data_IF_067228135324
#
_entry.id   IF_067228135324
#
_cell.length_a   1.000
_cell.length_b   1.000
_cell.length_c   1.000
_cell.angle_alpha   90.00
_cell.angle_beta   90.00
_cell.angle_gamma   90.00
#
_symmetry.space_group_name_H-M   'P 1'
#
loop_
_entity.id
_entity.type
_entity.pdbx_description
1 polymer ?
#
# COMPACT_ATOMS: atom_id res chain seq x y z
N UNK A 1 7.75 7.51 -22.42
CA UNK A 1 8.31 6.97 -21.02
C UNK A 1 9.80 7.61 -21.48
N UNK A 2 10.31 8.96 -20.30
CA UNK A 2 11.64 9.46 -20.41
C UNK A 2 12.09 8.16 -19.37
N UNK A 3 13.56 7.29 -20.00
CA UNK A 3 13.92 6.36 -19.50
C UNK A 3 14.76 6.82 -18.31
N UNK A 4 15.32 8.17 -18.33
CA UNK A 4 16.59 9.15 -17.24
C UNK A 4 15.12 10.15 -15.90
N UNK A 5 13.95 9.83 -16.27
CA UNK A 5 13.14 10.96 -15.49
C UNK A 5 12.37 9.01 -14.53
N UNK A 6 12.30 9.64 -12.98
CA UNK A 6 11.60 8.68 -11.70
C UNK A 6 10.28 8.55 -12.85
N UNK A 7 9.46 7.67 -12.46
CA UNK A 7 8.24 7.08 -12.71
C UNK A 7 7.01 6.69 -11.60
N UNK A 8 5.73 6.62 -12.17
CA UNK A 8 4.69 6.10 -11.19
C UNK A 8 4.56 5.03 -11.83
N UNK A 9 3.96 3.65 -10.73
CA UNK A 9 3.22 2.85 -11.23
C UNK A 9 2.16 2.60 -9.93
N UNK A 10 1.24 1.86 -10.74
CA UNK A 10 0.06 1.73 -9.64
C UNK A 10 -0.95 0.19 -10.37
N UNK A 11 -1.01 -0.82 -9.42
CA UNK A 11 -1.83 -2.24 -9.63
C UNK A 11 -3.46 -1.52 -9.82
N UNK A 12 -3.65 -2.11 -11.10
CA UNK A 12 -4.52 -2.06 -12.10
C UNK A 12 -5.91 -2.07 -10.93
N UNK A 13 -6.26 -2.36 -9.71
CA UNK A 13 -7.57 -2.98 -8.78
C UNK A 13 -7.32 -1.74 -7.83
N UNK A 14 -6.50 -0.97 -7.53
CA UNK A 14 -6.37 -0.04 -6.57
C UNK A 14 -7.10 1.21 -6.27
N UNK A 15 -7.90 1.74 -5.39
CA UNK A 15 -8.64 2.79 -5.72
C UNK A 15 -7.99 3.27 -4.03
N UNK A 16 -7.18 4.50 -4.73
CA UNK A 16 -6.74 4.71 -3.69
C UNK A 16 -6.91 6.81 -3.72
N UNK A 17 -6.88 7.95 -2.27
CA UNK A 17 -7.05 9.51 -2.49
C UNK A 17 -5.85 9.68 -2.05
N UNK A 18 -4.38 10.29 -2.12
CA UNK A 18 -3.57 10.89 -1.55
C UNK A 18 -2.57 11.54 -2.56
N UNK A 19 -1.49 12.77 -1.89
CA UNK A 19 -0.75 13.71 -2.78
C UNK A 19 -0.09 12.37 -3.23
N UNK A 20 0.26 12.04 -4.56
CA UNK A 20 1.52 11.90 -5.16
C UNK A 20 3.07 12.39 -5.48
N UNK A 21 2.54 13.49 -5.29
CA UNK A 21 3.25 15.10 -4.94
C UNK A 21 4.38 14.23 -3.87
N UNK A 22 3.45 14.49 -2.82
CA UNK A 22 4.51 14.40 -1.17
C UNK A 22 5.26 13.15 -1.50
N UNK A 23 4.28 11.95 -2.18
CA UNK A 23 5.51 10.49 -2.41
C UNK A 23 6.40 10.67 -3.15
N UNK A 24 6.39 11.89 -4.20
CA UNK A 24 7.70 12.00 -4.74
C UNK A 24 8.65 12.70 -4.10
N UNK A 25 7.91 13.81 -3.81
CA UNK A 25 9.13 14.56 -2.40
C UNK A 25 9.53 13.64 -1.64
N UNK A 26 8.97 12.82 -0.82
CA UNK A 26 9.70 11.75 -0.01
C UNK A 26 10.21 11.07 -1.32
N UNK A 27 10.10 10.12 -1.60
CA UNK A 27 10.74 9.32 -2.73
C UNK A 27 12.45 10.02 -2.89
N UNK A 28 12.18 11.43 -3.54
CA UNK A 28 13.36 11.92 -3.76
C UNK A 28 14.59 12.33 -2.38
N UNK A 29 13.46 12.77 -1.19
CA UNK A 29 14.28 13.05 0.11
C UNK A 29 14.97 11.75 0.65
N UNK A 30 14.66 10.56 0.42
CA UNK A 30 14.98 8.93 1.25
C UNK A 30 16.17 8.61 0.18
N UNK A 31 16.23 9.20 -1.25
CA UNK A 31 17.35 8.63 -1.87
C UNK A 31 17.00 7.14 -2.29
N UNK A 32 15.72 6.73 -2.20
CA UNK A 32 15.12 5.52 -2.99
C UNK A 32 15.47 5.35 -4.22
N UNK A 33 15.36 3.90 -4.22
CA UNK A 33 15.41 3.12 -5.78
C UNK A 33 13.63 3.14 -6.00
N UNK A 34 13.25 2.76 -4.92
CA UNK A 34 11.93 2.30 -5.23
C UNK A 34 10.96 2.70 -3.68
N UNK A 35 10.12 3.50 -3.65
CA UNK A 35 9.11 3.74 -2.61
C UNK A 35 7.53 2.93 -2.75
N UNK A 36 7.02 2.77 -1.78
CA UNK A 36 5.63 2.01 -1.56
C UNK A 36 5.28 2.59 -1.26
N UNK A 37 3.74 3.12 -1.74
CA UNK A 37 2.60 3.22 -0.82
C UNK A 37 2.22 2.58 0.15
N UNK A 38 2.07 2.81 1.89
CA UNK A 38 1.91 1.74 2.70
C UNK A 38 0.38 2.18 2.96
N UNK A 39 -0.59 0.62 3.32
CA UNK A 39 -1.87 1.49 3.84
C UNK A 39 -1.74 0.46 4.88
N UNK A 40 -2.53 0.56 6.16
CA UNK A 40 -3.45 -0.21 7.41
C UNK A 40 -4.79 -0.35 7.21
N UNK A 41 -4.86 -1.77 6.72
CA UNK A 41 -6.52 -2.17 6.26
C UNK A 41 -7.12 -2.51 7.40
N UNK A 42 -8.16 -2.72 7.86
CA UNK A 42 -9.08 -3.46 8.54
C UNK A 42 -9.25 -4.93 8.47
N UNK A 43 -8.78 -6.04 9.26
CA UNK A 43 -9.08 -7.25 9.31
C UNK A 43 -10.12 -7.16 9.28
N UNK A 44 -10.26 -8.59 7.95
CA UNK A 44 -12.35 -8.90 7.76
C UNK A 44 -12.68 -9.90 9.02
N UNK A 45 -11.70 -10.02 10.20
CA UNK A 45 -12.40 -10.51 11.74
C UNK A 45 -12.63 -9.73 12.74
N UNK A 46 -13.19 -10.20 13.85
CA UNK A 46 -12.87 -10.12 15.35
C UNK A 46 -11.76 -10.25 16.32
N UNK A 47 -11.00 -9.31 16.73
CA UNK A 47 -10.48 -9.55 17.32
C UNK A 47 -10.45 -9.73 18.54
N UNK A 48 -10.20 -10.26 19.46
CA UNK A 48 -10.25 -10.57 20.90
C UNK A 48 -8.99 -10.12 22.06
N UNK A 49 -9.20 -9.46 22.73
CA UNK A 49 -8.03 -9.00 24.03
C UNK A 49 -8.69 -10.22 25.22
N UNK A 50 -7.80 -11.40 25.61
CA UNK A 50 -7.48 -12.03 26.84
C UNK A 50 -6.80 -11.78 27.66
N UNK A 51 -7.83 -11.63 29.15
CA UNK A 51 -6.77 -11.71 30.00
C UNK A 51 -5.48 -13.31 30.24
N UNK A 52 -4.57 -13.09 31.37
CA UNK A 52 -3.73 -14.29 31.60
C UNK A 52 -5.01 -15.70 31.80
N UNK A 53 -6.20 -15.52 32.08
CA UNK A 53 -6.84 -16.78 32.26
C UNK A 53 -7.67 -17.29 31.20
N UNK A 54 -7.59 -16.46 30.16
CA UNK A 54 -8.46 -17.03 29.05
C UNK A 54 -9.82 -16.66 29.07
N UNK A 55 -9.88 -15.38 29.97
CA UNK A 55 -11.23 -14.64 29.74
C UNK A 55 -11.17 -13.59 28.51
N UNK A 56 -11.95 -13.39 27.67
CA UNK A 56 -12.31 -12.13 26.58
C UNK A 56 -12.36 -11.55 27.78
N UNK A 57 -11.78 -10.12 27.54
CA UNK A 57 -11.89 -8.88 28.01
C UNK A 57 -12.40 -8.00 26.68
N UNK A 58 -12.15 -7.74 25.81
CA UNK A 58 -12.12 -6.91 24.56
C UNK A 58 -12.69 -7.74 23.33
N UNK A 59 -13.64 -7.50 22.55
CA UNK A 59 -14.42 -8.13 21.20
C UNK A 59 -14.22 -6.84 20.20
N UNK A 60 -13.45 -6.73 19.33
CA UNK A 60 -13.33 -5.61 18.59
C UNK A 60 -13.89 -6.04 17.43
N UNK A 61 -14.44 -5.85 16.41
CA UNK A 61 -15.12 -5.80 15.20
C UNK A 61 -14.27 -4.93 14.24
N UNK A 62 -13.55 -5.99 12.75
CA UNK A 62 -12.95 -5.37 11.98
C UNK A 62 -11.85 -4.23 12.78
N UNK A 63 -10.70 -4.56 13.11
CA UNK A 63 -9.88 -3.78 14.30
C UNK A 63 -8.89 -3.14 13.02
N UNK A 64 -8.18 -1.97 12.64
CA UNK A 64 -6.91 -1.74 11.95
C UNK A 64 -6.04 -2.95 12.17
N UNK A 65 -5.41 -3.26 11.21
CA UNK A 65 -3.67 -4.47 11.48
C UNK A 65 -2.86 -3.64 12.32
N UNK A 66 -2.21 -3.95 13.05
CA UNK A 66 -1.00 -4.18 13.46
C UNK A 66 0.11 -3.17 12.21
N UNK A 67 0.12 -4.26 10.91
CA UNK A 67 1.22 -4.06 10.08
C UNK A 67 0.83 -3.28 8.89
N UNK A 68 1.69 -2.72 8.21
CA UNK A 68 1.73 -2.00 7.08
C UNK A 68 1.91 -2.85 6.11
N UNK A 69 0.98 -2.39 4.90
CA UNK A 69 1.25 -3.14 3.47
C UNK A 69 1.55 -2.65 2.35
N UNK A 70 2.03 -3.06 1.28
CA UNK A 70 2.02 -2.47 0.39
C UNK A 70 0.58 -2.18 0.00
N UNK A 71 0.40 -1.01 -0.51
CA UNK A 71 -0.77 -0.25 -1.19
C UNK A 71 -1.33 -0.71 -2.85
N UNK A 72 0.23 -0.79 -3.33
CA UNK A 72 -0.08 -1.18 -4.63
C UNK A 72 -0.12 0.06 -5.41
N UNK A 73 0.76 1.25 -5.15
CA UNK A 73 1.48 2.58 -5.85
C UNK A 73 2.17 2.97 -5.16
N UNK A 74 3.14 3.45 -6.36
CA UNK A 74 4.75 3.26 -6.49
C UNK A 74 5.42 4.05 -7.04
N UNK A 75 6.64 4.96 -6.93
CA UNK A 75 7.52 5.51 -7.40
C UNK A 75 8.62 4.71 -7.23
N UNK A 76 9.57 5.03 -8.85
CA UNK A 76 10.76 3.87 -9.17
C UNK A 76 11.44 5.45 -9.48
N UNK A 77 12.93 5.30 -9.04
CA UNK A 77 13.56 5.60 -9.93
C UNK A 77 14.22 5.09 -11.45
N UNK A 78 14.97 5.96 -11.92
CA UNK A 78 14.99 5.38 -13.60
C UNK A 78 15.67 3.59 -13.77
N UNK A 79 16.92 3.84 -12.68
CA UNK A 79 17.39 2.36 -12.42
C UNK A 79 16.76 1.30 -12.25
N UNK A 80 15.36 1.79 -11.83
CA UNK A 80 14.76 0.74 -10.68
C UNK A 80 14.04 -0.84 -12.38
N UNK A 81 14.22 -0.20 -13.32
CA UNK A 81 13.75 -0.52 -14.65
C UNK A 81 14.45 -1.69 -15.09
N UNK A 82 16.19 -1.40 -14.74
CA UNK A 82 17.33 -2.61 -15.03
C UNK A 82 17.33 -3.58 -13.61
N UNK A 83 16.59 -3.65 -12.77
CA UNK A 83 16.66 -4.21 -11.39
C UNK A 83 15.13 -5.23 -11.67
N UNK A 84 14.35 -4.93 -13.02
CA UNK A 84 13.52 -6.01 -12.84
C UNK A 84 13.39 -7.42 -13.15
N UNK A 85 12.98 -8.48 -13.00
CA UNK A 85 13.17 -9.74 -13.19
C UNK A 85 12.38 -9.79 -15.05
N UNK A 86 13.23 -10.62 -15.31
CA UNK A 86 12.93 -10.96 -17.30
C UNK A 86 11.35 -11.27 -16.81
N UNK A 87 11.29 -12.67 -15.70
CA UNK A 87 10.29 -13.23 -16.08
C UNK A 87 9.99 -13.56 -14.41
N UNK A 88 8.61 -12.74 -13.84
CA UNK A 88 7.81 -13.16 -12.16
C UNK A 88 7.99 -12.19 -11.55
N UNK A 89 7.81 -11.67 -10.69
CA UNK A 89 6.96 -10.85 -9.81
C UNK A 89 7.77 -9.89 -8.83
N UNK A 90 8.11 -8.97 -9.09
CA UNK A 90 9.35 -7.91 -8.65
C UNK A 90 8.91 -7.58 -6.69
N UNK A 91 8.12 -8.11 -6.45
CA UNK A 91 7.19 -8.49 -5.03
C UNK A 91 8.22 -9.33 -4.16
N UNK A 92 8.78 -10.67 -5.10
CA UNK A 92 9.04 -11.85 -4.33
C UNK A 92 10.48 -11.36 -4.48
N UNK A 93 11.05 -10.76 -5.56
CA UNK A 93 12.69 -10.72 -5.44
C UNK A 93 13.06 -9.40 -5.32
N UNK A 94 12.74 -8.74 -6.19
CA UNK A 94 13.35 -7.26 -5.80
C UNK A 94 12.85 -6.61 -4.78
N UNK A 95 12.04 -6.36 -4.34
CA UNK A 95 11.65 -5.31 -3.60
C UNK A 95 12.45 -6.06 -2.19
N UNK A 96 12.40 -7.33 -1.58
CA UNK A 96 13.04 -7.55 -0.92
C UNK A 96 14.63 -7.78 -1.15
N UNK A 97 15.04 -7.70 -2.09
CA UNK A 97 16.22 -7.55 -2.15
C UNK A 97 16.83 -5.94 -1.76
N UNK A 98 16.20 -4.90 -2.77
CA UNK A 98 16.19 -3.74 -2.04
C UNK A 98 15.79 -3.16 -0.59
N UNK A 99 15.16 -3.50 -0.32
CA UNK A 99 15.20 -3.89 1.19
C UNK A 99 16.33 -4.22 2.24
N UNK A 100 16.62 -4.80 1.98
CA UNK A 100 17.94 -5.78 2.73
C UNK A 100 19.19 -4.46 2.07
N UNK A 101 19.40 -4.18 1.25
CA UNK A 101 20.41 -3.14 0.45
C UNK A 101 19.62 -1.57 1.40
N UNK A 102 18.89 -1.35 1.81
CA UNK A 102 18.15 0.00 2.51
C UNK A 102 17.93 0.86 1.22
N UNK A 103 17.78 0.48 -0.17
CA UNK A 103 17.20 1.35 -0.70
C UNK A 103 15.46 1.22 -1.19
N UNK A 104 14.84 0.67 -0.38
CA UNK A 104 13.20 0.64 -0.33
C UNK A 104 12.89 1.12 0.41
N UNK A 105 11.98 2.20 0.10
CA UNK A 105 11.48 3.43 1.48
C UNK A 105 9.82 2.81 1.18
N UNK A 106 9.14 2.84 2.47
CA UNK A 106 8.03 3.08 2.39
C UNK A 106 7.08 4.42 2.94
N UNK A 107 6.27 4.85 2.10
CA UNK A 107 5.47 6.02 2.39
C UNK A 107 4.56 5.78 2.97
N UNK A 108 3.85 6.25 4.06
CA UNK A 108 3.04 5.84 4.89
C UNK A 108 1.41 6.84 4.49
N UNK A 109 0.61 6.39 3.96
CA UNK A 109 -0.56 7.22 3.00
C UNK A 109 -1.61 7.82 4.68
N UNK A 110 -1.63 9.21 4.58
CA UNK A 110 -2.05 10.05 5.69
C UNK A 110 -2.97 8.94 5.96
N UNK A 111 -3.61 9.56 7.75
CA UNK A 111 -4.20 8.85 8.61
C UNK A 111 -5.96 9.40 7.50
N UNK A 112 -6.64 8.79 7.34
CA UNK A 112 -8.34 8.92 6.95
C UNK A 112 -8.12 9.10 5.24
N UNK A 113 -6.89 9.19 4.53
CA UNK A 113 -7.32 8.97 3.33
C UNK A 113 -7.89 7.63 2.58
N UNK A 114 -9.05 7.80 1.64
CA UNK A 114 -9.33 6.48 0.94
C UNK A 114 -8.50 5.67 0.70
N UNK A 115 -8.65 4.43 0.87
CA UNK A 115 -7.77 3.19 0.16
C UNK A 115 -8.42 2.23 0.37
N UNK A 116 -8.44 1.84 -0.78
CA UNK A 116 -9.11 -0.25 -1.47
C UNK A 116 -8.84 -0.76 -2.44
N UNK A 117 -8.53 -2.11 -2.11
CA UNK A 117 -8.13 -3.35 -2.86
C UNK A 117 -9.52 -3.49 -3.80
N UNK A 118 -9.87 -3.92 -4.80
CA UNK A 118 -10.99 -4.04 -5.48
C UNK A 118 -10.83 -5.49 -6.22
N UNK A 119 -10.41 -6.80 -5.51
CA UNK A 119 -10.35 -8.17 -5.48
C UNK A 119 -11.51 -8.76 -5.69
N UNK A 120 -12.61 -8.85 -5.45
CA UNK A 120 -14.09 -8.78 -5.26
C UNK A 120 -15.31 -8.15 -6.02
N UNK A 121 -16.11 -9.14 -6.49
CA UNK A 121 -17.75 -8.41 -6.94
C UNK A 121 -17.87 -7.72 -5.61
N UNK A 122 -18.25 -8.14 -4.56
CA UNK A 122 -18.79 -7.22 -3.46
C UNK A 122 -17.57 -6.07 -2.68
N UNK A 123 -16.08 -5.80 -3.08
CA UNK A 123 -15.63 -5.44 -3.03
C UNK A 123 -16.22 -3.82 -4.23
N UNK A 124 -16.21 -4.24 -5.47
CA UNK A 124 -16.61 -3.07 -6.13
C UNK A 124 -18.16 -2.66 -5.84
N UNK A 125 -18.98 -3.59 -5.63
CA UNK A 125 -19.84 -3.28 -5.09
C UNK A 125 -20.42 -1.77 -4.28
N UNK A 126 -19.67 -2.67 -3.04
CA UNK A 126 -19.34 -1.47 -1.81
C UNK A 126 -18.45 0.11 -2.42
N UNK A 127 -17.28 -0.52 -3.23
CA UNK A 127 -16.89 0.97 -3.89
C UNK A 127 -17.73 1.81 -4.29
N UNK A 128 -18.55 1.09 -5.49
CA UNK A 128 -19.46 2.30 -6.16
C UNK A 128 -20.64 2.46 -5.14
N UNK A 129 -20.91 2.26 -4.10
CA UNK A 129 -21.95 2.86 -3.09
C UNK A 129 -21.02 4.22 -2.17
N UNK A 130 -20.01 3.82 -1.90
CA UNK A 130 -19.22 4.61 -1.15
C UNK A 130 -18.77 6.04 -2.35
N UNK A 131 -18.89 5.42 -3.61
CA UNK A 131 -18.22 6.72 -4.23
C UNK A 131 -19.82 7.67 -4.98
N UNK A 132 -20.44 6.97 -4.85
CA UNK A 132 -22.16 7.34 -4.64
C UNK A 132 -22.40 8.23 -4.07
N UNK A 133 -22.05 8.04 -2.56
CA UNK A 133 -22.18 8.77 -1.50
C UNK A 133 -21.30 10.11 -1.57
N UNK A 134 -19.96 10.27 -1.94
CA UNK A 134 -19.01 11.63 -1.87
C UNK A 134 -19.14 12.70 -3.16
N UNK A 135 -20.83 12.21 -4.12
CA UNK A 135 -21.08 12.98 -5.39
C UNK A 135 -22.21 13.74 -4.84
N UNK A 136 -22.40 13.53 -3.16
CA UNK A 136 -23.66 14.46 -2.24
C UNK A 136 -22.75 15.64 -1.73
#
# INVERSE_FOLDING_TARGET
>A
PHPDLPWYAANGDIWTRFSLRDMADFHTERDAVATLALARPRIPWGAVKTDGFGRVTDFIEAPLTTYEINAGVYVFSPEFASLLPERGDHERTTFPRLARERRLAGFSIPQGAYWRAIDTAKDLTEAAKELAALGR
#
